data_IF_251772708732
#
_entry.id   IF_251772708732
#
_cell.length_a   1.000
_cell.length_b   1.000
_cell.length_c   1.000
_cell.angle_alpha   90.00
_cell.angle_beta   90.00
_cell.angle_gamma   90.00
#
_symmetry.space_group_name_H-M   'P 1'
#
loop_
_entity.id
_entity.type
_entity.pdbx_description
1 polymer ?
#
# COMPACT_ATOMS: atom_id res chain seq x y z
N UNK A 1 -10.72 9.95 0.84
CA UNK A 1 -9.70 8.57 0.64
C UNK A 1 -8.28 9.02 1.58
N UNK A 2 -8.13 10.36 1.92
CA UNK A 2 -6.79 10.42 2.83
C UNK A 2 -7.15 10.31 3.72
N UNK A 3 -8.29 10.13 4.86
CA UNK A 3 -8.32 10.20 5.96
C UNK A 3 -7.96 8.58 6.34
N UNK A 4 -9.04 8.22 5.45
CA UNK A 4 -8.35 6.17 5.38
C UNK A 4 -6.93 6.06 5.12
N UNK A 5 -6.39 6.58 4.08
CA UNK A 5 -4.82 6.46 3.73
C UNK A 5 -3.88 7.06 5.23
N UNK A 6 -4.11 8.21 5.76
CA UNK A 6 -3.40 8.18 7.53
C UNK A 6 -3.95 6.85 8.22
N UNK A 7 -4.99 6.78 8.37
CA UNK A 7 -5.12 5.49 9.32
C UNK A 7 -4.43 4.26 8.88
N UNK A 8 -4.50 4.22 8.20
CA UNK A 8 -3.56 3.11 7.18
C UNK A 8 -2.19 3.01 7.97
N UNK A 9 -1.86 4.03 7.54
CA UNK A 9 -0.06 4.65 8.02
C UNK A 9 -0.22 4.47 9.72
N UNK A 10 -0.92 5.06 10.27
CA UNK A 10 -0.81 5.11 12.29
C UNK A 10 -0.80 3.57 12.35
N UNK A 11 -1.26 2.70 11.33
CA UNK A 11 -2.02 0.95 11.91
C UNK A 11 -0.55 0.30 11.39
N UNK A 12 0.35 0.76 10.64
CA UNK A 12 1.14 0.09 9.67
C UNK A 12 2.93 0.84 10.73
N UNK A 13 2.65 1.77 11.05
CA UNK A 13 3.87 2.20 11.87
C UNK A 13 3.53 1.46 13.32
N UNK A 14 2.37 1.53 14.03
CA UNK A 14 1.58 0.46 15.29
C UNK A 14 2.10 -1.19 15.29
N UNK A 15 2.27 -1.73 13.61
CA UNK A 15 2.90 -3.04 13.14
C UNK A 15 4.59 -2.89 13.36
N UNK A 16 4.85 -2.05 13.11
CA UNK A 16 6.45 -2.00 13.19
C UNK A 16 6.70 -1.92 14.08
N UNK A 17 6.41 -1.49 15.31
CA UNK A 17 6.82 -1.34 16.57
C UNK A 17 6.36 -2.91 17.33
N UNK A 18 4.91 -2.98 17.57
CA UNK A 18 4.35 -4.12 18.19
C UNK A 18 4.40 -5.75 17.94
N UNK A 19 5.09 -5.58 16.18
CA UNK A 19 4.58 -6.91 15.56
C UNK A 19 3.46 -7.42 15.32
N UNK A 20 2.06 -6.46 15.87
CA UNK A 20 0.74 -7.14 15.99
C UNK A 20 0.34 -7.29 14.13
N UNK A 21 0.19 -8.36 14.02
CA UNK A 21 -0.44 -8.91 12.62
C UNK A 21 -1.93 -8.47 12.84
N UNK A 22 -2.57 -7.88 13.34
CA UNK A 22 -4.02 -7.31 13.39
C UNK A 22 -3.80 -5.98 13.25
N UNK A 23 -2.94 -5.16 13.70
CA UNK A 23 -2.52 -3.88 12.89
C UNK A 23 -2.48 -3.74 11.60
N UNK A 24 -1.41 -4.87 10.90
CA UNK A 24 -0.73 -4.61 9.88
C UNK A 24 -2.28 -5.03 8.93
N UNK A 25 -2.86 -6.16 9.14
CA UNK A 25 -4.58 -6.24 8.60
C UNK A 25 -5.41 -4.82 8.61
N UNK A 26 -5.51 -4.48 9.80
CA UNK A 26 -6.29 -3.39 9.70
C UNK A 26 -5.23 -1.76 8.82
N UNK A 27 -4.02 -1.93 8.28
CA UNK A 27 -3.42 -1.02 7.23
C UNK A 27 -3.85 -1.66 5.94
N UNK A 28 -3.67 -2.69 6.06
CA UNK A 28 -4.15 -3.67 4.67
C UNK A 28 -5.69 -3.20 4.40
N UNK A 29 -6.51 -3.56 5.24
CA UNK A 29 -7.99 -2.80 4.99
C UNK A 29 -7.85 -1.25 4.40
N UNK A 30 -7.53 -0.39 5.15
CA UNK A 30 -7.71 1.19 5.18
C UNK A 30 -6.58 1.27 3.60
N UNK A 31 -5.68 1.06 3.20
CA UNK A 31 -5.00 1.16 1.90
C UNK A 31 -5.90 0.54 1.00
N UNK A 32 -6.41 -0.89 1.15
CA UNK A 32 -7.22 -1.23 -0.16
C UNK A 32 -8.72 -0.19 -0.15
N UNK A 33 -8.99 0.10 0.46
CA UNK A 33 -10.16 0.91 1.03
C UNK A 33 -10.03 2.23 0.35
N UNK A 34 -8.73 3.22 0.50
CA UNK A 34 -8.08 3.97 -0.15
C UNK A 34 -8.63 3.82 -1.84
N UNK A 35 -7.39 2.82 -2.26
CA UNK A 35 -7.14 2.54 -3.22
C UNK A 35 -8.64 2.15 -4.31
N UNK A 36 -9.32 1.93 -3.72
CA UNK A 36 -10.87 1.55 -4.42
C UNK A 36 -11.84 2.59 -4.33
N UNK A 37 -11.71 3.86 -3.25
CA UNK A 37 -12.32 5.32 -2.93
C UNK A 37 -11.44 6.38 -4.42
N UNK A 38 -10.27 6.03 -4.99
CA UNK A 38 -9.52 7.03 -5.83
C UNK A 38 -9.79 6.57 -7.32
N UNK A 39 -9.98 7.14 -8.01
CA UNK A 39 -10.43 7.24 -9.25
C UNK A 39 -8.98 6.66 -10.03
N UNK A 40 -9.09 5.95 -10.80
CA UNK A 40 -8.15 5.58 -11.78
C UNK A 40 -6.93 6.54 -12.37
N UNK A 41 -7.46 7.60 -13.10
CA UNK A 41 -6.92 8.60 -13.45
C UNK A 41 -6.35 9.57 -12.20
N UNK A 42 -6.06 9.35 -10.88
CA UNK A 42 -6.11 10.30 -10.27
C UNK A 42 -4.31 10.20 -9.65
N UNK A 43 -3.55 11.55 -9.84
CA UNK A 43 -2.57 10.90 -9.31
C UNK A 43 -2.25 10.32 -8.24
N UNK A 44 -3.13 10.89 -7.14
CA UNK A 44 -3.04 9.88 -5.38
C UNK A 44 -2.78 8.57 -5.89
N UNK A 45 -3.37 7.77 -6.42
CA UNK A 45 -3.63 6.39 -6.86
C UNK A 45 -2.27 6.02 -6.81
N UNK A 46 -1.38 6.29 -7.25
CA UNK A 46 0.00 5.99 -7.24
C UNK A 46 0.40 5.88 -5.80
N UNK A 47 0.30 6.79 -5.32
CA UNK A 47 0.55 6.88 -3.80
C UNK A 47 0.01 5.81 -2.56
N UNK A 48 -1.41 5.70 -3.11
CA UNK A 48 -1.85 5.03 -2.33
C UNK A 48 -1.17 3.42 -2.61
N UNK A 49 -1.10 2.98 -4.04
CA UNK A 49 -0.61 1.72 -4.18
C UNK A 49 0.87 0.97 -3.63
N UNK A 50 1.73 2.45 -3.61
CA UNK A 50 3.07 1.95 -3.00
C UNK A 50 2.72 1.94 -1.83
N UNK A 51 1.94 2.52 -0.67
CA UNK A 51 1.53 2.46 0.69
C UNK A 51 0.86 1.13 1.21
N UNK A 52 0.22 0.22 -0.44
CA UNK A 52 -0.11 -1.19 0.25
C UNK A 52 0.95 -1.94 -0.19
N UNK A 53 1.79 -1.45 -1.25
CA UNK A 53 3.47 -2.50 -1.23
C UNK A 53 4.27 -2.45 -0.31
N UNK A 54 4.26 -1.13 0.15
CA UNK A 54 5.23 -0.70 1.70
C UNK A 54 4.54 -2.22 2.72
N UNK A 55 3.13 -2.27 2.84
CA UNK A 55 2.17 -2.77 3.86
C UNK A 55 2.71 -4.39 3.28
N UNK A 56 2.69 -4.98 2.16
CA UNK A 56 3.26 -6.26 2.06
C UNK A 56 4.97 -6.38 2.19
N UNK A 57 5.47 -5.56 2.11
CA UNK A 57 6.89 -5.69 2.58
C UNK A 57 7.49 -5.71 3.36
N UNK A 58 6.95 -4.88 4.30
CA UNK A 58 6.83 -4.93 6.43
C UNK A 58 6.48 -6.27 6.40
N UNK A 59 5.42 -7.06 6.20
CA UNK A 59 4.96 -8.20 6.01
C UNK A 59 6.30 -9.68 5.64
N UNK A 60 6.39 -9.20 4.80
CA UNK A 60 7.42 -10.25 4.11
C UNK A 60 9.01 -9.91 4.80
N UNK A 61 9.00 -8.64 5.31
CA UNK A 61 9.95 -8.76 6.70
C UNK A 61 10.25 -9.63 7.79
N UNK A 62 8.87 -9.39 7.98
CA UNK A 62 8.67 -10.88 9.16
C UNK A 62 8.08 -11.82 9.02
N UNK A 63 7.49 -12.67 8.15
CA UNK A 63 6.85 -13.76 7.56
C UNK A 63 7.87 -14.67 6.78
N UNK A 64 8.83 -13.37 6.22
CA UNK A 64 9.79 -14.45 4.90
C UNK A 64 8.80 -14.94 3.76
N UNK A 65 7.33 -14.49 3.82
CA UNK A 65 6.67 -14.93 2.35
C UNK A 65 7.02 -14.05 1.26
N UNK A 66 7.57 -15.57 0.07
CA UNK A 66 7.80 -14.61 -1.26
C UNK A 66 6.71 -13.93 -1.86
N UNK A 67 5.20 -15.16 -1.45
CA UNK A 67 4.13 -14.01 -2.11
C UNK A 67 3.92 -12.96 -1.78
N UNK A 68 4.16 -12.52 -0.53
CA UNK A 68 4.09 -10.70 0.28
C UNK A 68 4.64 -10.44 -1.07
N UNK A 69 6.38 -10.67 -1.00
CA UNK A 69 6.94 -9.86 -2.07
C UNK A 69 6.85 -9.51 -3.72
N UNK A 70 5.89 -10.95 -3.90
CA UNK A 70 5.48 -10.42 -5.15
C UNK A 70 4.07 -9.25 -5.46
N UNK A 71 3.53 -9.42 -4.68
CA UNK A 71 2.29 -8.45 -4.34
C UNK A 71 2.88 -7.41 -4.31
N UNK A 72 3.82 -6.92 -3.40
CA UNK A 72 4.71 -5.29 -3.37
C UNK A 72 4.92 -5.18 -4.55
N UNK A 73 5.46 -5.83 -5.45
CA UNK A 73 6.10 -5.40 -6.53
C UNK A 73 4.78 -5.37 -7.29
N UNK A 74 3.78 -6.01 -8.05
CA UNK A 74 2.83 -5.70 -8.43
C UNK A 74 2.52 -4.21 -8.08
N UNK A 75 2.30 -3.93 -6.41
CA UNK A 75 1.51 -2.59 -6.28
C UNK A 75 2.38 -1.61 -7.12
N UNK A 76 3.56 -1.49 -6.72
CA UNK A 76 4.55 -1.05 -7.42
C UNK A 76 4.78 -0.82 -8.66
N UNK A 77 4.49 -1.68 -9.50
CA UNK A 77 4.55 -2.06 -10.96
C UNK A 77 3.42 -0.64 -11.62
N UNK A 78 2.06 -1.21 -10.71
CA UNK A 78 0.74 -0.65 -11.10
C UNK A 78 1.08 1.29 -10.81
N UNK A 79 1.87 1.50 -9.49
CA UNK A 79 2.43 2.48 -9.10
C UNK A 79 2.68 3.17 -10.01
N UNK A 80 3.98 2.72 -10.70
CA UNK A 80 4.75 3.56 -11.94
C UNK A 80 4.25 3.40 -13.21
N UNK A 81 3.19 2.54 -13.21
CA UNK A 81 2.57 2.16 -14.91
C UNK A 81 1.82 3.81 -14.55
N UNK A 82 0.98 4.18 -13.51
CA UNK A 82 0.04 5.59 -13.43
C UNK A 82 1.09 6.63 -13.80
N UNK A 83 2.31 6.57 -13.01
CA UNK A 83 3.25 7.94 -13.12
C UNK A 83 3.59 7.92 -14.70
N UNK A 84 3.83 6.71 -15.32
CA UNK A 84 3.99 6.76 -16.69
C UNK A 84 3.36 7.08 -17.61
N UNK A 85 1.49 6.78 -17.47
CA UNK A 85 0.53 7.52 -18.51
C UNK A 85 -0.03 9.30 -18.23
N UNK A 86 0.58 9.71 -16.97
CA UNK A 86 0.63 11.07 -16.69
C UNK A 86 1.56 12.13 -17.92
N UNK A 87 2.62 11.11 -18.06
CA UNK A 87 3.81 11.82 -18.90
C UNK A 87 3.90 11.43 -19.94
N UNK A 88 2.91 11.59 -20.83
CA UNK A 88 3.56 11.72 -22.51
C UNK A 88 4.89 12.45 -22.83
N UNK A 89 6.29 11.22 -23.17
CA UNK A 89 7.51 12.51 -23.56
C UNK A 89 7.01 13.03 -24.72
#
# INVERSE_FOLDING_TARGET
ADDLHDLGWSRLEKFRDTGTLRDLDQAFEYFSRAVALTPEEHPDLAERLNSLGASYTDRFQRMGDLDDLHKAVDCDSRALALTDDDHPH
#
